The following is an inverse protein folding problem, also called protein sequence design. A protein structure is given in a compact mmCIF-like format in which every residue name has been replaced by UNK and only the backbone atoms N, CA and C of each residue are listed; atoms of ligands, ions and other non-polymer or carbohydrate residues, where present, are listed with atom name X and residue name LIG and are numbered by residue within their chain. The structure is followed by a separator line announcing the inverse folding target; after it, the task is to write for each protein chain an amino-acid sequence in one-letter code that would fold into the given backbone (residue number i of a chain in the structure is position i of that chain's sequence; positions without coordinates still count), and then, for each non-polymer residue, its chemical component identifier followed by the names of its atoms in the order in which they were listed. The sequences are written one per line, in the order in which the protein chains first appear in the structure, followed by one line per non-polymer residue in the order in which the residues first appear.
data_IF_154155791230
#
_entry.id   IF_154155791230
#
_cell.length_a   1.000
_cell.length_b   1.000
_cell.length_c   1.000
_cell.angle_alpha   90.00
_cell.angle_beta   90.00
_cell.angle_gamma   90.00
#
_symmetry.space_group_name_H-M   'P 1'
#
loop_
_entity.id
_entity.type
_entity.pdbx_description
1 polymer ?
#
# COMPACT_ATOMS: atom_id res chain seq x y z
N UNK A 1 -1.62 -20.42 5.40
CA UNK A 1 -2.68 -19.55 4.92
C UNK A 1 -1.90 -17.82 4.50
N UNK A 2 -1.82 -17.33 3.45
CA UNK A 2 -1.51 -16.36 3.45
C UNK A 2 -2.70 -14.90 3.81
N UNK A 3 -2.45 -14.45 4.33
CA UNK A 3 -3.16 -12.90 4.70
C UNK A 3 -2.30 -11.91 3.86
N UNK A 4 -3.62 -10.84 3.31
CA UNK A 4 -3.77 -9.73 2.87
C UNK A 4 -4.50 -8.62 3.19
N UNK A 5 -3.59 -7.65 4.05
CA UNK A 5 -4.31 -6.31 4.27
C UNK A 5 -3.57 -4.97 4.35
N UNK A 6 -4.09 -4.30 4.29
CA UNK A 6 -3.63 -2.88 4.94
C UNK A 6 -3.57 -2.45 5.87
N UNK A 7 -2.33 -2.26 6.58
CA UNK A 7 -1.58 -1.91 7.88
C UNK A 7 -1.38 -0.48 8.27
N UNK A 8 -1.11 0.54 6.70
CA UNK A 8 -1.29 1.72 7.80
C UNK A 8 -2.55 2.05 6.69
N UNK A 9 -3.56 3.15 7.22
CA UNK A 9 -4.38 3.65 6.38
C UNK A 9 -4.19 4.86 5.65
N UNK A 10 -4.09 5.58 4.67
CA UNK A 10 -4.56 6.54 4.31
C UNK A 10 -5.50 7.30 4.79
N UNK A 11 -5.11 8.81 5.42
CA UNK A 11 -6.07 9.83 6.22
C UNK A 11 -7.96 9.86 5.82
N UNK A 12 -8.27 9.56 6.56
CA UNK A 12 -9.48 9.75 5.99
C UNK A 12 -10.33 11.33 5.24
N UNK A 13 -9.52 12.25 5.69
CA UNK A 13 -10.10 13.47 4.76
C UNK A 13 -8.39 13.27 4.57
N UNK A 14 -8.02 13.99 3.23
CA UNK A 14 -7.22 14.40 2.58
C UNK A 14 -7.31 15.52 1.26
N UNK A 15 -6.36 17.02 0.97
CA UNK A 15 -6.69 17.83 0.30
C UNK A 15 -6.31 17.42 -0.96
N UNK A 16 -6.87 18.20 -2.46
CA UNK A 16 -6.57 17.66 -3.63
C UNK A 16 -5.22 17.48 -4.03
N UNK A 17 -4.64 16.79 -4.77
CA UNK A 17 -3.52 16.43 -5.45
C UNK A 17 -2.57 16.56 -4.26
N UNK A 18 -2.33 16.71 -2.97
CA UNK A 18 -1.35 16.43 -1.72
C UNK A 18 -0.91 14.58 -1.22
N UNK A 19 0.05 14.93 -1.54
CA UNK A 19 0.49 13.53 -1.06
C UNK A 19 -0.06 13.01 0.08
N UNK A 20 -0.45 11.87 0.12
CA UNK A 20 -1.51 11.07 1.59
C UNK A 20 -0.50 10.64 2.86
N UNK A 21 -1.03 11.39 3.69
CA UNK A 21 0.04 10.91 4.91
C UNK A 21 -0.85 10.91 6.08
N UNK A 22 -1.20 9.71 6.98
CA UNK A 22 -0.53 8.61 6.68
C UNK A 22 -0.32 7.84 5.18
N UNK A 23 1.15 7.34 4.75
CA UNK A 23 1.44 6.61 3.65
C UNK A 23 0.39 5.62 3.53
N UNK A 24 -0.11 4.91 2.47
CA UNK A 24 -0.89 3.54 2.00
C UNK A 24 0.17 2.57 2.22
N UNK A 25 0.26 1.56 3.19
CA UNK A 25 0.95 0.59 3.07
C UNK A 25 -0.21 -0.89 3.37
N UNK A 26 0.12 -1.48 2.40
CA UNK A 26 -0.05 -2.98 2.60
C UNK A 26 0.81 -3.96 2.73
N UNK A 27 0.11 -5.32 3.50
CA UNK A 27 0.93 -5.77 4.11
C UNK A 27 1.14 -7.41 3.54
N UNK A 28 1.51 -8.77 2.91
CA UNK A 28 1.45 -10.05 2.88
C UNK A 28 2.12 -10.73 4.18
N UNK A 29 1.37 -11.89 4.36
CA UNK A 29 1.86 -12.16 5.65
C UNK A 29 2.02 -13.91 5.07
N UNK A 30 2.49 -14.82 5.48
CA UNK A 30 2.49 -15.92 4.64
C UNK A 30 3.89 -16.67 5.23
N UNK A 31 3.84 -18.09 5.70
CA UNK A 31 4.41 -19.18 6.21
C UNK A 31 5.58 -19.62 5.57
N UNK A 32 6.56 -19.58 5.53
CA UNK A 32 7.64 -20.07 5.22
C UNK A 32 8.35 -18.84 4.95
N UNK A 33 9.79 -18.95 4.05
CA UNK A 33 10.69 -18.04 3.28
C UNK A 33 9.59 -17.64 1.81
N UNK A 34 10.47 -16.25 1.40
CA UNK A 34 10.33 -15.51 0.17
C UNK A 34 11.70 -16.67 -0.67
N UNK A 35 11.26 -17.52 -1.34
CA UNK A 35 12.19 -18.80 -2.05
C UNK A 35 11.77 -18.56 -3.85
N UNK A 36 12.56 -17.80 -4.49
CA UNK A 36 12.44 -18.33 -5.80
C UNK A 36 11.02 -17.33 -6.66
N UNK A 37 10.57 -16.43 -5.71
CA UNK A 37 9.64 -15.66 -6.57
C UNK A 37 9.72 -14.19 -6.03
N UNK A 38 9.37 -13.03 -6.67
CA UNK A 38 9.37 -11.98 -6.54
C UNK A 38 7.48 -11.28 -6.57
N UNK A 39 7.51 -10.38 -5.28
CA UNK A 39 6.19 -10.05 -4.98
C UNK A 39 6.11 -8.64 -5.43
N UNK A 40 4.93 -7.80 -6.51
CA UNK A 40 4.80 -6.06 -6.90
C UNK A 40 3.07 -6.25 -6.28
N UNK A 41 2.89 -5.15 -6.24
CA UNK A 41 1.52 -4.51 -6.46
C UNK A 41 1.06 -3.56 -6.27
N UNK A 42 0.17 -3.34 -7.18
CA UNK A 42 -0.92 -1.70 -8.05
C UNK A 42 -1.63 -1.48 -7.06
N UNK A 43 -1.59 -0.39 -7.27
CA UNK A 43 -3.21 0.37 -6.44
C UNK A 43 -3.91 1.31 -7.54
N UNK A 44 -5.02 1.09 -7.10
CA UNK A 44 -6.00 1.57 -7.72
C UNK A 44 -7.31 2.67 -6.94
N UNK A 45 -8.05 3.45 -7.50
CA UNK A 45 -8.47 3.87 -6.77
C UNK A 45 -10.15 3.70 -7.18
N UNK A 46 -10.97 3.86 -5.78
CA UNK A 46 -11.95 2.94 -6.48
C UNK A 46 -13.50 4.24 -6.04
N UNK A 47 -14.01 4.88 -6.57
CA UNK A 47 -15.37 5.02 -6.06
C UNK A 47 -16.49 4.48 -5.03
N UNK A 48 -17.42 4.99 -4.66
CA UNK A 48 -18.26 4.28 -3.46
C UNK A 48 -18.74 3.17 -4.40
N UNK A 49 -18.86 3.18 -5.65
CA UNK A 49 -19.76 1.99 -6.44
C UNK A 49 -18.75 1.08 -6.48
N UNK A 50 -17.55 1.52 -6.18
CA UNK A 50 -16.62 0.39 -6.52
C UNK A 50 -16.16 0.34 -8.07
N UNK A 51 -16.39 1.25 -8.95
CA UNK A 51 -15.78 1.18 -10.21
C UNK A 51 -14.04 2.44 -9.75
N UNK A 52 -13.32 1.82 -11.08
CA UNK A 52 -12.10 2.23 -11.12
C UNK A 52 -11.93 3.64 -11.49
N UNK A 53 -11.39 4.48 -10.89
CA UNK A 53 -10.99 5.81 -11.02
C UNK A 53 -9.67 6.15 -12.18
N UNK A 54 -9.43 5.97 -13.31
CA UNK A 54 -8.63 5.76 -14.19
C UNK A 54 -8.06 7.52 -13.90
N UNK A 55 -6.59 7.04 -13.84
CA UNK A 55 -5.92 8.46 -13.94
C UNK A 55 -6.05 9.85 -12.50
N UNK A 56 -7.01 8.61 -11.81
CA UNK A 56 -7.30 9.45 -10.24
C UNK A 56 -6.60 9.76 -9.17
N UNK A 57 -5.11 8.68 -9.39
CA UNK A 57 -4.21 8.91 -8.55
C UNK A 57 -2.85 9.91 -9.33
N UNK A 58 -1.94 10.08 -8.65
CA UNK A 58 -0.67 10.43 -8.55
C UNK A 58 0.39 10.11 -7.94
N UNK A 59 1.53 9.89 -8.33
CA UNK A 59 3.09 9.57 -7.43
C UNK A 59 2.71 7.69 -7.91
N UNK A 60 3.49 7.32 -7.37
CA UNK A 60 4.10 5.83 -7.89
C UNK A 60 2.61 4.88 -7.38
N UNK A 61 2.23 4.30 -8.39
CA UNK A 61 1.02 2.67 -8.28
C UNK A 61 1.31 1.65 -8.49
N UNK A 62 2.48 1.46 -8.86
CA UNK A 62 3.31 0.17 -8.64
C UNK A 62 4.57 -0.07 -7.97
N UNK A 63 4.73 -0.43 -6.60
CA UNK A 63 6.06 -1.03 -6.17
C UNK A 63 6.04 -2.51 -5.72
N UNK A 64 7.59 -2.56 -5.57
CA UNK A 64 8.05 -3.74 -5.14
C UNK A 64 7.97 -3.88 -3.79
N UNK A 65 7.99 -5.50 -3.31
CA UNK A 65 7.84 -5.75 -1.43
C UNK A 65 8.98 -5.02 -1.23
N UNK A 66 9.11 -5.29 -0.28
CA UNK A 66 10.05 -5.31 1.13
C UNK A 66 9.80 -5.55 1.90
N UNK A 67 10.74 -6.87 1.91
CA UNK A 67 10.74 -8.20 3.09
C UNK A 67 11.29 -6.96 4.46
N UNK A 68 10.73 -7.24 5.03
CA UNK A 68 11.03 -6.54 6.89
C UNK A 68 11.02 -7.83 7.72
N UNK A 69 10.90 -9.17 6.76
CA UNK A 69 11.22 -10.23 8.05
C UNK A 69 12.09 -10.50 8.82
N UNK A 70 11.57 -10.31 10.25
CA UNK A 70 13.14 -10.88 11.41
C UNK A 70 13.73 -11.87 11.07
N UNK A 71 14.71 -12.26 11.01
CA UNK A 71 15.88 -13.63 10.50
C UNK A 71 15.04 -14.49 12.03
N UNK A 72 15.16 -15.64 11.61
CA UNK A 72 14.44 -16.50 12.47
C UNK A 72 12.56 -16.90 12.55
N UNK A 73 12.07 -16.03 11.82
CA UNK A 73 10.73 -15.63 12.38
C UNK A 73 10.32 -16.94 11.25
N UNK A 74 9.20 -17.51 11.73
CA UNK A 74 8.86 -18.83 11.08
C UNK A 74 7.56 -18.29 9.85
N UNK A 75 7.56 -16.83 9.66
CA UNK A 75 6.88 -16.15 8.73
C UNK A 75 7.16 -14.99 8.07
N UNK A 76 7.04 -15.03 7.27
CA UNK A 76 7.33 -13.73 6.26
C UNK A 76 6.33 -12.80 6.07
N UNK A 77 6.97 -11.30 6.52
CA UNK A 77 6.03 -10.28 6.21
C UNK A 77 6.86 -9.17 5.32
N UNK A 78 5.83 -9.33 4.11
CA UNK A 78 6.22 -7.76 2.63
C UNK A 78 5.44 -7.38 2.66
N UNK A 79 5.98 -5.65 2.91
CA UNK A 79 5.05 -4.47 3.18
C UNK A 79 5.10 -3.89 1.69
N UNK A 80 4.41 -3.26 1.06
CA UNK A 80 4.10 -2.51 0.09
C UNK A 80 3.77 -1.13 0.27
N UNK A 81 4.92 -0.60 0.22
CA UNK A 81 4.08 1.18 0.61
C UNK A 81 4.19 1.98 -0.43
N UNK A 82 2.95 2.90 -0.48
CA UNK A 82 2.99 4.04 -1.33
C UNK A 82 2.96 5.50 -0.71
N UNK A 83 4.56 6.13 -0.66
CA UNK A 83 5.24 7.08 -0.19
C UNK A 83 4.23 8.44 -0.53
N UNK A 84 4.40 8.45 -2.03
CA UNK A 84 4.08 10.00 -2.72
C UNK A 84 2.73 9.69 -3.17
N UNK A 85 1.93 8.80 -2.83
CA UNK A 85 0.34 8.72 -3.55
C UNK A 85 -0.34 10.36 -3.24
N UNK A 86 -1.15 10.55 -4.48
CA UNK A 86 -2.19 11.74 -3.94
C UNK A 86 -3.34 11.24 -4.86
N UNK A 87 -4.13 12.28 -4.57
CA UNK A 87 -5.75 11.83 -5.26
C UNK A 87 -5.86 13.14 -5.94
N UNK A 88 -6.42 13.61 -7.34
CA UNK A 88 -6.51 14.12 -8.22
C UNK A 88 -8.06 15.12 -7.84
N UNK A 89 -8.87 14.66 -7.63
CA UNK A 89 -9.74 14.85 -7.82
C UNK A 89 -10.94 14.80 -6.22
N UNK A 90 -11.70 16.02 -6.27
CA UNK A 90 -12.75 15.66 -5.25
C UNK A 90 -13.58 14.50 -5.04
N UNK A 91 -13.82 13.79 -3.85
CA UNK A 91 -14.75 12.79 -3.77
C UNK A 91 -14.41 11.90 -2.68
N UNK A 92 -15.27 11.21 -2.72
CA UNK A 92 -15.52 10.02 -1.81
C UNK A 92 -14.76 8.52 -1.92
N UNK A 93 -13.61 8.13 -1.76
CA UNK A 93 -12.91 7.43 -2.51
C UNK A 93 -12.60 5.95 -1.43
N UNK A 94 -12.18 4.82 -2.05
CA UNK A 94 -11.67 3.65 -1.50
C UNK A 94 -10.34 3.52 -2.50
N UNK A 95 -9.16 2.90 -1.54
CA UNK A 95 -8.07 2.86 -2.41
C UNK A 95 -8.01 1.22 -2.63
N UNK A 96 -8.11 0.29 -3.40
CA UNK A 96 -7.34 -1.17 -3.46
C UNK A 96 -6.01 -1.25 -3.62
N UNK A 97 -5.61 -2.38 -2.99
CA UNK A 97 -4.10 -2.75 -3.82
C UNK A 97 -4.75 -4.14 -4.12
N UNK A 98 -3.93 -4.70 -5.28
CA UNK A 98 -3.69 -5.59 -5.65
C UNK A 98 -2.65 -6.31 -6.05
N UNK A 99 -1.76 -7.50 -4.77
CA UNK A 99 -0.61 -8.39 -5.10
C UNK A 99 -0.36 -9.31 -5.89
N UNK A 100 0.34 -9.30 -6.82
CA UNK A 100 0.82 -10.42 -7.64
C UNK A 100 2.47 -10.85 -7.60
N UNK A 101 2.29 -11.90 -7.92
CA UNK A 101 3.69 -12.99 -7.79
C UNK A 101 4.36 -13.38 -9.31
N UNK A 102 5.55 -13.07 -9.30
CA UNK A 102 6.54 -13.52 -10.10
C UNK A 102 7.41 -14.76 -10.26
N UNK A 103 7.43 -15.69 -10.75
CA UNK A 103 8.54 -16.69 -10.26
C UNK A 103 9.64 -16.03 -11.20
N UNK A 104 11.04 -16.09 -10.44
CA UNK A 104 12.27 -15.75 -10.75
C UNK A 104 12.51 -16.77 -12.26
N UNK A 105 12.22 -17.92 -12.35
CA UNK A 105 11.91 -18.88 -13.77
C UNK A 105 11.14 -18.91 -14.66
N UNK A 106 10.67 -17.55 -14.39
CA UNK A 106 9.20 -17.59 -15.69
C UNK A 106 8.76 -15.53 -15.51
N UNK A 107 9.85 -15.05 -15.62
CA UNK A 107 9.64 -13.62 -15.67
C UNK A 107 8.45 -13.29 -15.73
N UNK A 108 8.33 -13.85 -17.59
CA UNK A 108 7.04 -13.46 -18.33
C UNK A 108 5.71 -13.48 -17.50
N UNK A 109 5.79 -14.49 -16.50
CA UNK A 109 4.14 -14.85 -15.91
C UNK A 109 4.25 -13.71 -15.05
N UNK A 110 2.44 -13.82 -14.58
CA UNK A 110 2.37 -13.48 -12.84
C UNK A 110 1.27 -13.77 -12.24
N UNK A 111 1.28 -14.24 -11.65
CA UNK A 111 0.02 -14.64 -10.89
C UNK A 111 -0.43 -13.49 -9.31
N UNK A 112 -2.10 -13.49 -9.89
CA UNK A 112 -2.77 -12.50 -9.35
C UNK A 112 -2.50 -13.62 -7.38
N UNK A 113 -2.41 -12.82 -6.17
CA UNK A 113 -2.74 -13.12 -5.02
C UNK A 113 -3.67 -12.97 -4.52
N UNK A 114 -3.98 -12.03 -4.12
CA UNK A 114 -5.14 -10.98 -3.61
C UNK A 114 -5.04 -9.58 -3.39
N UNK A 115 -5.95 -9.07 -3.06
CA UNK A 115 -6.19 -7.77 -2.84
C UNK A 115 -6.78 -6.85 -1.41
N UNK A 116 -6.72 -6.20 -1.18
CA UNK A 116 -6.95 -5.61 -0.02
C UNK A 116 -7.60 -3.78 -0.28
N UNK A 117 -8.17 -3.55 0.66
CA UNK A 117 -9.25 -2.36 0.55
C UNK A 117 -8.53 -1.22 1.57
N UNK A 118 -8.56 0.01 1.59
CA UNK A 118 -8.51 0.82 2.43
C UNK A 118 -9.89 1.46 3.02
N UNK A 119 -9.61 2.21 4.12
CA UNK A 119 -11.05 2.81 5.08
C UNK A 119 -11.27 3.96 3.49
N UNK A 120 -12.19 4.36 4.04
CA UNK A 120 -12.51 5.66 3.23
C UNK A 120 -11.72 7.00 3.31
N UNK A 121 -11.16 7.80 1.95
CA UNK A 121 -10.61 8.77 1.98
C UNK A 121 -11.77 9.80 1.52
N UNK A 122 -11.44 10.59 2.17
CA UNK A 122 -12.89 12.26 1.35
C UNK A 122 -11.65 13.15 1.11
N UNK A 123 -11.99 13.90 -0.14
CA UNK A 123 -10.79 14.42 -0.24
C UNK A 123 -11.30 15.53 -0.94
N UNK A 124 -11.08 16.65 -0.67
CA UNK A 124 -11.83 18.24 -0.66
C UNK A 124 -10.13 18.86 -1.14
N UNK A 125 -10.87 20.09 -1.78
CA UNK A 125 -10.49 21.26 -2.43
C UNK A 125 -10.07 22.34 -1.40
N UNK A 126 -9.83 22.00 -0.25
CA UNK A 126 -9.42 22.87 1.08
C UNK A 126 -8.49 23.04 1.77
N UNK A 127 -8.15 23.15 2.56
CA UNK A 127 -6.74 22.78 3.70
C UNK A 127 -7.19 21.96 4.47
N UNK A 128 -6.80 20.44 4.10
CA UNK A 128 -7.12 19.76 5.73
C UNK A 128 -5.58 19.84 6.39
N UNK A 129 -5.83 19.77 7.63
CA UNK A 129 -4.84 19.79 8.72
C UNK A 129 -4.29 18.21 8.97
N UNK A 130 -2.88 18.40 8.93
CA UNK A 130 -1.96 16.90 8.76
C UNK A 130 -2.47 16.28 10.19
N UNK A 131 -2.76 15.06 9.56
CA UNK A 131 -3.22 13.82 10.52
C UNK A 131 -1.67 13.15 10.53
N UNK A 132 -1.46 12.72 12.15
CA UNK A 132 -0.74 11.91 12.50
C UNK A 132 -1.07 10.63 12.31
N UNK A 133 0.21 9.22 11.89
CA UNK A 133 0.22 8.07 11.86
C UNK A 133 -0.65 7.81 13.63
N UNK A 134 -1.23 6.73 14.10
CA UNK A 134 -1.13 6.21 14.84
C UNK A 134 0.21 5.53 15.57
N UNK A 135 0.19 4.86 16.93
CA UNK A 135 1.07 4.40 17.45
C UNK A 135 1.43 3.01 16.23
N UNK A 136 0.44 2.05 16.73
CA UNK A 136 0.53 1.10 15.55
C UNK A 136 1.46 1.19 14.00
N UNK A 137 0.59 1.81 13.57
CA UNK A 137 1.16 2.56 12.14
C UNK A 137 2.56 2.91 11.93
N UNK A 138 3.02 4.13 13.47
CA UNK A 138 4.09 4.71 13.02
C UNK A 138 5.12 3.34 13.47
N UNK A 139 5.32 2.62 14.24
CA UNK A 139 5.82 1.02 14.22
C UNK A 139 6.18 0.90 13.25
N UNK A 140 5.29 0.20 12.07
CA UNK A 140 5.73 -0.27 10.67
C UNK A 140 6.13 0.84 10.05
N UNK A 141 6.06 2.22 9.94
CA UNK A 141 6.97 3.26 9.00
C UNK A 141 8.22 3.53 9.53
N UNK A 142 8.50 2.95 11.15
CA UNK A 142 9.95 3.05 11.16
C UNK A 142 10.76 1.72 11.10
N UNK A 143 10.05 0.81 10.49
CA UNK A 143 10.24 -0.58 10.23
C UNK A 143 10.50 -0.51 8.73
N UNK A 144 9.61 0.22 8.15
CA UNK A 144 10.26 0.46 6.55
C UNK A 144 11.21 1.41 6.59
N UNK A 145 11.28 2.54 7.15
CA UNK A 145 12.38 3.68 6.90
C UNK A 145 13.60 2.93 7.76
N UNK A 146 13.73 1.88 8.28
CA UNK A 146 14.75 1.22 8.89
C UNK A 146 15.50 0.44 7.43
N UNK A 147 14.48 -0.25 7.24
CA UNK A 147 14.60 -0.78 5.98
C UNK A 147 14.96 0.01 4.64
N UNK A 148 15.33 1.09 4.53
CA UNK A 148 15.48 1.99 3.56
C UNK A 148 14.80 2.90 2.72
N UNK A 149 13.07 2.54 3.20
CA UNK A 149 12.44 3.50 2.58
C UNK A 149 12.17 4.79 2.96
N UNK A 150 12.46 5.20 2.00
CA UNK A 150 11.90 6.80 2.27
C UNK A 150 9.93 7.18 2.38
N UNK A 151 10.21 7.83 3.48
CA UNK A 151 8.96 8.20 4.14
C UNK A 151 8.91 9.55 4.78
N UNK A 152 8.36 10.25 4.30
CA UNK A 152 8.28 11.80 4.47
C UNK A 152 7.48 12.02 6.06
#
# INVERSE_FOLDING_TARGET
MTAFSIVVQPPARAQISTTLYPPLVAELNFRGAVTGHYFFAMVFLLTREGNIVEGGLSGITSVNGVDVTTAGASRTTIHFPYTDLAIRAEGAYKIRVDVYKVAYDNPDGYDFQAHAKSSRVTVVNEAVPAVSAGSAERSIIRALQAAGVYIH
#
